data_IF_346966615947
#
_entry.id   IF_346966615947
#
_cell.length_a   1.000
_cell.length_b   1.000
_cell.length_c   1.000
_cell.angle_alpha   90.00
_cell.angle_beta   90.00
_cell.angle_gamma   90.00
#
_symmetry.space_group_name_H-M   'P 1'
#
loop_
_entity.id
_entity.type
_entity.pdbx_description
1 polymer ?
#
# COMPACT_ATOMS: atom_id res chain seq x y z
N UNK A 1 -15.04 -32.87 3.00
CA UNK A 1 -14.08 -34.00 4.27
C UNK A 1 -12.81 -34.15 4.33
N UNK A 2 -12.03 -32.87 5.20
CA UNK A 2 -10.47 -32.65 4.82
C UNK A 2 -10.52 -32.80 6.11
N UNK A 3 -9.79 -33.93 6.75
CA UNK A 3 -9.00 -34.34 7.71
C UNK A 3 -8.05 -33.16 7.84
N UNK A 4 -8.02 -31.72 8.47
CA UNK A 4 -6.92 -30.93 9.31
C UNK A 4 -6.38 -31.17 10.54
N UNK A 5 -5.18 -32.19 10.67
CA UNK A 5 -4.68 -32.47 11.85
C UNK A 5 -4.61 -31.91 12.90
N UNK A 6 -5.65 -31.56 13.65
CA UNK A 6 -5.53 -30.53 14.90
C UNK A 6 -3.84 -31.05 15.80
N UNK A 7 -2.81 -30.80 14.62
CA UNK A 7 -1.58 -30.34 15.95
C UNK A 7 -1.22 -29.15 16.40
N UNK A 8 -1.60 -29.54 17.98
CA UNK A 8 -1.43 -28.45 19.04
C UNK A 8 0.13 -27.84 19.19
N UNK A 9 0.14 -26.78 18.04
CA UNK A 9 1.09 -26.08 18.50
C UNK A 9 0.60 -24.69 18.71
N UNK A 10 0.94 -24.98 20.82
CA UNK A 10 0.99 -23.58 21.54
C UNK A 10 2.04 -22.83 20.30
N UNK A 11 0.89 -21.79 20.30
CA UNK A 11 1.65 -20.48 19.91
C UNK A 11 2.55 -20.00 20.75
N UNK A 12 4.00 -19.80 20.85
CA UNK A 12 5.07 -19.55 21.38
C UNK A 12 4.88 -17.92 21.18
N UNK A 13 3.90 -17.25 22.40
CA UNK A 13 3.42 -15.69 21.89
C UNK A 13 4.82 -15.19 23.09
N UNK A 14 5.67 -14.35 22.08
CA UNK A 14 6.13 -13.27 23.01
C UNK A 14 7.34 -13.61 24.28
N UNK A 15 8.52 -14.46 23.64
CA UNK A 15 9.65 -14.83 24.39
C UNK A 15 10.11 -14.23 23.04
N UNK A 16 10.34 -13.90 22.23
CA UNK A 16 11.84 -13.11 21.16
C UNK A 16 11.29 -11.81 20.89
N UNK A 17 9.89 -11.35 20.50
CA UNK A 17 9.52 -9.98 20.13
C UNK A 17 10.13 -8.99 21.58
N UNK A 18 9.60 -9.14 22.55
CA UNK A 18 10.43 -8.32 24.03
C UNK A 18 11.63 -8.68 24.41
N UNK A 19 12.67 -9.43 23.80
CA UNK A 19 13.86 -9.86 23.64
C UNK A 19 14.84 -8.99 23.24
N UNK A 20 14.39 -9.19 22.24
CA UNK A 20 14.11 -7.80 20.31
C UNK A 20 13.96 -6.41 20.82
N UNK A 21 12.76 -6.40 21.89
CA UNK A 21 12.84 -4.68 22.12
C UNK A 21 13.78 -4.20 23.10
N UNK A 22 14.42 -5.59 24.93
CA UNK A 22 14.28 -5.29 25.22
C UNK A 22 16.45 -5.12 25.22
N UNK A 23 16.72 -5.84 24.13
CA UNK A 23 18.22 -5.90 23.64
C UNK A 23 18.43 -4.69 22.71
N UNK A 24 17.49 -4.05 21.98
CA UNK A 24 17.56 -2.58 21.47
C UNK A 24 17.30 -1.16 22.52
N UNK A 25 16.46 -1.40 23.23
CA UNK A 25 17.09 -0.55 24.47
C UNK A 25 17.89 -0.44 25.65
N UNK A 26 19.00 -2.09 25.41
CA UNK A 26 19.74 -2.12 25.97
C UNK A 26 21.45 -1.69 25.25
N UNK A 27 21.60 -1.09 23.75
CA UNK A 27 22.36 -0.75 22.85
C UNK A 27 22.99 0.30 23.72
N UNK A 28 23.49 -0.05 25.01
CA UNK A 28 24.88 0.79 25.41
C UNK A 28 25.46 1.31 24.47
N UNK A 29 25.75 2.74 24.43
CA UNK A 29 26.29 3.56 23.53
C UNK A 29 28.00 2.75 23.63
N UNK A 30 28.46 2.29 23.03
CA UNK A 30 29.70 1.42 23.27
C UNK A 30 30.91 2.52 23.92
N UNK A 31 31.25 2.41 24.80
CA UNK A 31 32.05 3.37 25.30
C UNK A 31 33.34 3.57 25.40
N UNK A 32 33.79 2.77 24.11
CA UNK A 32 34.89 2.82 23.73
C UNK A 32 34.93 3.30 22.43
N UNK A 33 33.79 3.85 21.49
CA UNK A 33 33.55 4.94 20.93
C UNK A 33 32.96 6.32 21.52
N UNK A 34 32.39 6.29 22.26
CA UNK A 34 32.25 7.56 23.16
C UNK A 34 33.78 8.43 23.66
N UNK A 35 34.89 7.32 24.04
CA UNK A 35 36.07 7.62 24.51
C UNK A 35 37.22 7.98 22.97
N UNK A 36 36.55 7.47 22.30
CA UNK A 36 37.51 7.72 21.04
C UNK A 36 37.00 9.65 20.40
N UNK A 37 35.81 9.45 20.64
CA UNK A 37 34.85 10.67 20.60
C UNK A 37 35.40 11.78 21.09
N UNK A 38 35.77 11.56 22.60
CA UNK A 38 36.14 12.82 23.19
C UNK A 38 37.51 12.67 23.35
N UNK A 39 38.39 11.76 22.68
CA UNK A 39 39.88 11.94 22.55
C UNK A 39 39.85 12.64 21.14
N UNK A 40 38.80 12.74 20.14
CA UNK A 40 38.92 13.51 18.79
C UNK A 40 38.78 14.88 19.12
N UNK A 41 37.59 15.21 19.68
CA UNK A 41 37.37 16.24 20.61
C UNK A 41 38.11 17.24 20.56
N UNK A 42 38.74 16.78 21.96
CA UNK A 42 40.04 17.34 22.99
C UNK A 42 41.25 17.38 21.66
N UNK A 43 41.71 16.70 20.90
CA UNK A 43 42.60 16.43 20.00
C UNK A 43 42.37 18.19 18.48
N UNK A 44 41.01 17.93 18.70
CA UNK A 44 40.11 19.11 17.59
C UNK A 44 40.60 20.49 18.10
N UNK A 45 39.78 20.86 19.60
CA UNK A 45 40.29 22.15 20.44
C UNK A 45 41.18 22.68 20.61
N UNK A 46 42.05 21.74 21.27
CA UNK A 46 43.64 22.16 21.24
C UNK A 46 44.51 22.39 19.73
N UNK A 47 44.27 21.95 18.79
CA UNK A 47 44.55 21.95 17.07
C UNK A 47 43.55 23.45 16.55
N UNK A 48 42.46 23.85 17.30
CA UNK A 48 41.89 24.73 16.63
C UNK A 48 42.43 25.92 17.74
N UNK A 49 42.51 26.03 19.20
CA UNK A 49 43.16 26.77 19.87
C UNK A 49 44.70 27.18 19.85
N UNK A 50 45.51 26.38 19.08
CA UNK A 50 47.11 26.67 18.49
C UNK A 50 46.58 27.71 17.47
N UNK A 51 46.14 27.23 16.50
CA UNK A 51 46.23 27.82 15.22
C UNK A 51 45.81 29.21 15.44
N UNK A 52 44.95 29.39 16.46
CA UNK A 52 44.03 30.49 16.82
C UNK A 52 45.19 31.81 17.34
N UNK A 53 46.02 31.01 18.23
CA UNK A 53 47.36 31.93 18.78
C UNK A 53 48.35 32.40 17.56
N UNK A 54 48.67 31.77 16.77
CA UNK A 54 49.63 31.98 15.97
C UNK A 54 49.37 32.78 14.31
N UNK A 55 48.22 32.06 14.14
CA UNK A 55 47.60 32.74 12.30
C UNK A 55 46.27 33.08 12.21
N UNK A 56 45.48 33.75 13.62
CA UNK A 56 44.24 34.05 13.84
C UNK A 56 42.93 33.11 13.03
N UNK A 57 41.79 34.05 13.19
CA UNK A 57 41.08 32.86 13.45
C UNK A 57 40.42 32.19 12.12
N UNK A 58 40.55 32.78 11.14
CA UNK A 58 40.13 32.48 9.35
C UNK A 58 40.90 31.04 9.38
N UNK A 59 41.81 30.64 9.94
CA UNK A 59 42.68 29.16 9.67
C UNK A 59 42.48 28.72 10.81
N UNK A 60 41.98 28.82 11.86
CA UNK A 60 41.26 28.09 12.83
C UNK A 60 40.12 27.49 12.47
N UNK A 61 39.35 28.00 12.11
CA UNK A 61 37.86 27.83 10.77
C UNK A 61 38.51 26.41 10.00
N UNK A 62 39.08 26.71 8.84
CA UNK A 62 39.43 26.02 8.07
C UNK A 62 40.35 24.59 8.43
N UNK A 63 40.99 24.48 9.60
CA UNK A 63 41.36 23.52 10.47
C UNK A 63 40.31 22.49 11.29
N UNK A 64 39.41 23.76 11.53
CA UNK A 64 38.06 22.64 11.92
C UNK A 64 37.35 22.02 11.38
N UNK A 65 36.93 22.60 10.23
CA UNK A 65 36.41 21.99 8.84
C UNK A 65 37.13 21.19 8.59
N UNK A 66 38.46 20.33 7.99
CA UNK A 66 38.85 20.03 7.56
C UNK A 66 39.14 18.60 8.63
N UNK A 67 39.03 18.65 9.56
CA UNK A 67 39.59 17.66 10.96
C UNK A 67 37.79 16.71 10.89
N UNK A 68 37.20 17.94 10.99
CA UNK A 68 35.18 17.49 10.65
C UNK A 68 35.55 16.66 9.77
N UNK A 69 35.37 16.81 8.52
CA UNK A 69 35.76 16.14 7.59
C UNK A 69 36.51 14.73 7.85
N UNK A 70 37.68 15.01 8.28
CA UNK A 70 38.78 13.39 8.34
C UNK A 70 37.76 12.57 9.39
N UNK A 71 37.49 13.52 10.67
CA UNK A 71 36.51 12.46 11.78
C UNK A 71 35.53 11.59 10.80
N UNK A 72 34.07 12.93 9.89
CA UNK A 72 33.15 11.87 9.71
C UNK A 72 33.66 10.81 8.38
N UNK A 73 34.60 10.92 7.85
CA UNK A 73 35.11 10.16 6.61
C UNK A 73 36.11 8.62 7.53
N UNK A 74 36.58 9.07 8.77
CA UNK A 74 37.14 7.83 9.50
C UNK A 74 36.27 7.42 10.12
N UNK A 75 35.27 7.69 10.81
CA UNK A 75 34.33 7.33 11.81
C UNK A 75 33.14 6.09 11.06
N UNK A 76 32.84 7.26 9.68
CA UNK A 76 31.46 6.85 9.26
C UNK A 76 31.23 6.57 7.80
N UNK A 77 32.62 6.12 7.43
CA UNK A 77 33.02 5.49 6.02
C UNK A 77 32.14 4.26 6.04
N UNK A 78 32.14 3.46 6.92
CA UNK A 78 30.87 2.73 6.03
C UNK A 78 29.60 3.16 5.82
N UNK A 79 29.25 3.97 6.50
CA UNK A 79 27.64 4.49 6.04
C UNK A 79 27.58 5.46 5.09
N UNK A 80 28.90 5.90 5.02
CA UNK A 80 28.80 6.75 3.30
C UNK A 80 28.91 5.89 2.50
N UNK A 81 29.66 4.58 2.42
CA UNK A 81 29.58 3.59 1.45
C UNK A 81 28.66 3.02 1.29
N UNK A 82 27.59 2.81 2.23
CA UNK A 82 26.20 2.42 2.40
C UNK A 82 25.52 3.32 1.43
N UNK A 83 25.32 4.79 1.54
CA UNK A 83 25.17 5.83 1.70
C UNK A 83 25.10 5.79 -0.59
N UNK A 84 26.45 5.54 -0.60
CA UNK A 84 26.81 5.72 -1.81
C UNK A 84 26.28 4.67 -2.71
N UNK A 85 26.28 3.39 -1.87
CA UNK A 85 25.82 2.23 -3.02
C UNK A 85 24.38 2.25 -3.10
N UNK A 86 23.19 2.95 -1.80
CA UNK A 86 21.65 2.72 -1.96
C UNK A 86 21.94 3.87 -2.60
N UNK A 87 22.43 5.55 -2.72
CA UNK A 87 22.14 6.52 -3.62
C UNK A 87 20.98 6.12 -4.98
N UNK A 88 21.70 5.54 -5.88
CA UNK A 88 20.91 5.32 -7.16
C UNK A 88 19.14 4.78 -6.80
N UNK A 89 19.06 3.63 -5.64
CA UNK A 89 17.73 3.28 -5.64
C UNK A 89 16.98 4.17 -4.59
N UNK A 90 17.88 5.31 -3.85
CA UNK A 90 16.79 6.26 -3.35
C UNK A 90 16.26 7.42 -3.83
N UNK A 91 17.52 7.73 -4.75
CA UNK A 91 17.20 9.20 -5.63
C UNK A 91 15.97 8.33 -6.78
N UNK A 92 16.09 7.31 -6.71
CA UNK A 92 15.06 6.65 -8.09
C UNK A 92 13.69 6.61 -7.27
N UNK A 93 13.55 6.18 -5.93
CA UNK A 93 12.80 6.13 -4.86
C UNK A 93 11.84 7.57 -4.67
N UNK A 94 13.01 8.83 -4.73
CA UNK A 94 12.78 10.14 -4.52
C UNK A 94 12.05 10.66 -5.51
N UNK A 95 12.44 10.23 -6.76
CA UNK A 95 12.06 10.84 -7.80
C UNK A 95 10.48 10.55 -8.55
N UNK A 96 10.27 9.37 -7.60
CA UNK A 96 9.04 8.20 -8.15
C UNK A 96 8.13 8.78 -6.92
N UNK A 97 8.41 9.01 -6.09
CA UNK A 97 7.72 9.93 -5.01
C UNK A 97 7.19 11.57 -5.26
N UNK A 98 8.23 12.01 -5.98
CA UNK A 98 8.04 13.41 -6.18
C UNK A 98 7.08 13.32 -7.59
N UNK A 99 7.28 12.46 -8.64
CA UNK A 99 6.55 12.11 -9.86
C UNK A 99 4.88 11.84 -9.22
N UNK A 100 4.82 10.83 -8.28
CA UNK A 100 3.40 11.01 -7.54
C UNK A 100 3.13 11.72 -6.76
N UNK A 101 3.52 12.41 -6.18
CA UNK A 101 3.26 13.50 -5.72
C UNK A 101 2.60 14.62 -6.41
N UNK A 102 3.31 14.98 -7.61
CA UNK A 102 3.02 15.99 -8.84
C UNK A 102 2.00 15.32 -9.36
N UNK A 103 1.76 14.12 -9.86
CA UNK A 103 0.28 13.46 -10.70
C UNK A 103 -0.58 14.01 -9.88
N UNK A 104 -0.57 13.41 -8.48
CA UNK A 104 -1.79 13.61 -7.54
C UNK A 104 -2.39 14.79 -7.19
N UNK A 105 -1.06 15.73 -7.03
CA UNK A 105 -1.46 16.85 -7.06
C UNK A 105 -2.36 17.73 -8.54
N UNK A 106 -1.95 17.71 -9.54
CA UNK A 106 -2.22 17.58 -10.96
C UNK A 106 -3.91 17.25 -11.15
N UNK A 107 -4.35 15.53 -10.28
CA UNK A 107 -5.89 14.94 -10.49
C UNK A 107 -6.54 15.79 -9.51
N UNK A 108 -6.03 15.90 -8.62
CA UNK A 108 -6.51 16.99 -7.42
C UNK A 108 -6.99 18.21 -7.82
N UNK A 109 -6.16 19.01 -8.55
CA UNK A 109 -6.40 20.39 -9.05
C UNK A 109 -7.48 20.37 -10.47
N UNK A 110 -7.62 19.12 -11.02
CA UNK A 110 -8.48 18.49 -12.06
C UNK A 110 -10.50 18.15 -11.64
N UNK A 111 -9.76 18.00 -10.15
CA UNK A 111 -11.15 17.28 -9.53
C UNK A 111 -11.31 15.47 -10.26
N UNK A 112 -10.82 15.05 -11.19
CA UNK A 112 -10.44 14.10 -11.82
C UNK A 112 -10.92 12.51 -10.71
N UNK A 113 -11.99 12.34 -10.79
CA UNK A 113 -12.21 10.75 -10.51
C UNK A 113 -11.55 9.81 -10.78
N UNK A 114 -11.25 8.59 -10.01
CA UNK A 114 -10.63 7.42 -11.07
C UNK A 114 -11.41 6.63 -11.67
N UNK A 115 -12.16 6.61 -12.12
CA UNK A 115 -13.18 5.99 -13.23
C UNK A 115 -12.96 7.06 -14.21
N UNK A 116 -12.62 8.46 -14.17
CA UNK A 116 -12.20 9.51 -15.02
C UNK A 116 -10.43 8.90 -15.48
N UNK A 117 -10.22 8.83 -14.72
CA UNK A 117 -8.72 9.20 -14.54
C UNK A 117 -8.68 7.29 -15.43
N UNK A 118 -8.98 6.43 -15.45
CA UNK A 118 -9.13 4.94 -15.68
C UNK A 118 -9.91 5.31 -17.54
N UNK A 119 -10.71 6.15 -17.65
CA UNK A 119 -11.52 6.22 -18.81
C UNK A 119 -10.66 6.59 -19.90
N UNK A 120 -9.64 7.80 -19.69
CA UNK A 120 -8.57 8.53 -20.00
C UNK A 120 -7.83 7.48 -20.31
N UNK A 121 -7.12 6.43 -19.51
CA UNK A 121 -6.11 5.62 -20.28
C UNK A 121 -7.15 4.22 -21.41
N UNK A 122 -8.29 4.02 -20.96
CA UNK A 122 -8.58 3.15 -22.00
C UNK A 122 -9.24 4.02 -23.12
N UNK A 123 -9.05 5.70 -23.28
CA UNK A 123 -9.14 6.08 -25.08
C UNK A 123 -8.02 5.53 -25.24
N UNK A 124 -6.47 5.54 -24.87
CA UNK A 124 -5.38 5.64 -25.29
C UNK A 124 -5.04 3.78 -25.79
N UNK A 125 -5.82 3.32 -24.67
CA UNK A 125 -5.34 1.89 -25.61
C UNK A 125 -6.37 1.00 -24.95
N UNK A 126 -7.31 1.19 -26.16
CA UNK A 126 -8.33 -0.01 -25.29
C UNK A 126 -8.53 -1.49 -25.42
N UNK A 127 -7.83 -1.62 -26.46
CA UNK A 127 -7.51 -3.38 -26.74
C UNK A 127 -5.63 -3.78 -25.94
N UNK A 128 -5.51 -2.84 -25.08
CA UNK A 128 -4.45 -3.30 -24.30
C UNK A 128 -4.89 -4.16 -23.11
N UNK A 129 -4.16 -5.60 -23.28
CA UNK A 129 -4.32 -6.30 -21.82
C UNK A 129 -4.64 -5.24 -20.85
N UNK A 130 -5.61 -5.23 -19.59
CA UNK A 130 -5.38 -4.79 -18.43
C UNK A 130 -5.05 -5.46 -17.41
N UNK A 131 -5.91 -7.32 -17.51
CA UNK A 131 -6.00 -7.69 -16.63
C UNK A 131 -5.87 -9.42 -16.79
N UNK A 132 -4.69 -9.89 -16.42
CA UNK A 132 -4.94 -11.43 -16.80
C UNK A 132 -5.03 -11.89 -15.61
N UNK A 133 -6.11 -13.47 -15.95
CA UNK A 133 -6.60 -14.02 -14.66
C UNK A 133 -7.09 -15.49 -15.21
N UNK A 134 -6.09 -16.29 -14.58
CA UNK A 134 -6.34 -17.92 -15.45
C UNK A 134 -6.05 -17.74 -16.88
N UNK A 135 -7.08 -18.70 -17.67
CA UNK A 135 -6.63 -18.18 -18.91
C UNK A 135 -7.77 -17.20 -20.20
N UNK A 136 -8.04 -16.22 -18.89
CA UNK A 136 -8.41 -15.14 -19.19
C UNK A 136 -7.53 -13.92 -19.49
N UNK A 137 -7.60 -13.16 -20.97
CA UNK A 137 -7.12 -11.40 -20.80
C UNK A 137 -8.44 -10.41 -21.05
N UNK A 138 -8.42 -9.97 -19.63
CA UNK A 138 -9.28 -8.68 -20.34
C UNK A 138 -8.74 -7.39 -20.66
N UNK A 139 -9.34 -6.69 -21.38
CA UNK A 139 -8.02 -5.50 -22.18
C UNK A 139 -9.45 -4.27 -21.38
N UNK A 140 -8.37 -3.28 -21.32
CA UNK A 140 -9.12 -2.11 -20.84
C UNK A 140 -11.06 -1.62 -21.25
N UNK A 141 -10.92 -1.62 -22.56
CA UNK A 141 -11.74 -1.72 -23.11
C UNK A 141 -13.26 -2.61 -22.44
N UNK A 142 -12.85 -3.93 -22.14
CA UNK A 142 -13.80 -4.88 -21.32
C UNK A 142 -13.88 -4.43 -20.01
N UNK A 143 -12.76 -3.83 -19.10
CA UNK A 143 -13.31 -3.54 -17.90
C UNK A 143 -14.40 -2.25 -17.68
N UNK A 144 -14.00 -1.47 -19.02
CA UNK A 144 -14.76 0.03 -19.05
C UNK A 144 -15.98 -0.44 -19.58
N UNK A 145 -16.41 -1.02 -20.24
CA UNK A 145 -17.66 -2.03 -20.36
C UNK A 145 -18.59 -2.05 -19.52
N UNK A 146 -17.87 -3.35 -19.10
CA UNK A 146 -18.29 -3.99 -17.60
C UNK A 146 -18.61 -2.78 -16.43
N UNK A 147 -17.37 -2.15 -16.36
CA UNK A 147 -17.99 -0.93 -15.60
C UNK A 147 -18.99 0.13 -15.18
N UNK A 148 -19.12 0.19 -16.50
CA UNK A 148 -20.07 1.01 -17.24
C UNK A 148 -21.82 0.16 -17.28
N UNK A 149 -21.98 -1.25 -17.62
CA UNK A 149 -22.84 -1.88 -17.14
C UNK A 149 -23.44 -2.17 -15.90
N UNK A 150 -22.24 -2.06 -14.80
CA UNK A 150 -22.57 -2.07 -13.21
C UNK A 150 -23.29 -1.02 -12.75
N UNK A 151 -22.28 0.06 -13.27
CA UNK A 151 -22.90 1.83 -12.45
C UNK A 151 -24.52 2.02 -13.55
N UNK A 152 -25.14 0.88 -14.42
CA UNK A 152 -26.15 1.65 -14.98
C UNK A 152 -27.23 0.09 -14.27
N UNK A 153 -27.10 -1.01 -13.76
CA UNK A 153 -27.48 -1.65 -13.04
C UNK A 153 -27.80 -1.38 -10.74
N UNK A 154 -26.71 -0.62 -10.68
CA UNK A 154 -26.29 -0.13 -9.57
C UNK A 154 -27.66 1.03 -9.61
N UNK A 155 -27.11 2.05 -10.65
CA UNK A 155 -28.18 3.03 -10.98
C UNK A 155 -29.79 2.94 -10.85
N UNK A 156 -30.21 1.71 -11.21
CA UNK A 156 -31.39 0.78 -11.32
C UNK A 156 -31.96 0.33 -9.71
N UNK A 157 -30.82 0.02 -9.94
CA UNK A 157 -31.62 -0.17 -8.06
C UNK A 157 -31.74 0.88 -7.22
N UNK A 158 -31.42 1.98 -7.71
CA UNK A 158 -31.87 2.95 -6.83
C UNK A 158 -30.04 3.77 -5.84
N UNK A 159 -29.00 3.47 -6.44
CA UNK A 159 -27.71 3.65 -5.96
C UNK A 159 -27.36 5.29 -6.15
N UNK A 160 -27.09 6.27 -5.03
CA UNK A 160 -27.49 7.70 -5.36
C UNK A 160 -25.36 7.89 -5.16
N UNK A 161 -25.47 9.18 -4.97
CA UNK A 161 -23.88 9.57 -4.77
C UNK A 161 -24.01 9.67 -3.02
N UNK A 162 -22.92 9.31 -2.62
CA UNK A 162 -23.03 9.37 -1.15
C UNK A 162 -23.36 7.61 -0.41
N UNK A 163 -23.45 7.17 -1.63
CA UNK A 163 -24.20 6.09 -0.86
C UNK A 163 -22.94 5.36 -0.61
N UNK A 164 -22.88 3.82 0.17
CA UNK A 164 -21.63 2.97 1.10
C UNK A 164 -22.10 1.73 0.21
N UNK A 165 -21.56 1.53 -0.52
CA UNK A 165 -22.12 0.26 -1.89
C UNK A 165 -20.53 -1.18 -1.06
N UNK A 166 -20.79 -1.80 -0.15
CA UNK A 166 -20.02 -2.89 -0.08
C UNK A 166 -19.64 -3.65 -1.60
N UNK A 167 -18.58 -4.08 -1.19
CA UNK A 167 -17.87 -5.69 -2.15
C UNK A 167 -17.74 -6.19 -1.59
N UNK A 168 -17.93 -7.66 -1.47
CA UNK A 168 -17.23 -8.81 -1.17
C UNK A 168 -17.17 -9.79 -2.23
N UNK A 169 -15.99 -9.91 -3.37
CA UNK A 169 -15.77 -10.65 -4.20
C UNK A 169 -14.40 -10.89 -4.16
N UNK A 170 -14.15 -11.82 -4.82
CA UNK A 170 -13.03 -12.52 -5.24
C UNK A 170 -11.65 -11.62 -5.51
N UNK A 171 -10.96 -12.42 -5.98
CA UNK A 171 -9.59 -11.94 -6.66
C UNK A 171 -9.15 -11.77 -8.22
N UNK A 172 -10.70 -11.83 -8.94
CA UNK A 172 -11.11 -11.61 -10.63
C UNK A 172 -11.22 -10.12 -11.48
N UNK A 173 -10.95 -9.98 -12.22
CA UNK A 173 -10.87 -8.84 -13.18
C UNK A 173 -12.58 -8.06 -12.89
N UNK A 174 -13.87 -8.93 -12.89
CA UNK A 174 -15.02 -8.06 -12.25
C UNK A 174 -14.63 -7.42 -11.13
N UNK A 175 -14.11 -7.93 -10.41
CA UNK A 175 -14.08 -7.11 -8.76
C UNK A 175 -13.50 -5.27 -8.78
N UNK A 176 -11.83 -5.02 -10.03
CA UNK A 176 -12.22 -3.79 -9.43
C UNK A 176 -12.93 -3.40 -10.76
N UNK A 177 -13.60 -3.83 -11.76
CA UNK A 177 -14.62 -3.35 -12.76
C UNK A 177 -16.06 -2.93 -11.60
N UNK A 178 -16.66 -3.89 -10.80
CA UNK A 178 -17.33 -3.66 -9.68
C UNK A 178 -16.92 -2.14 -9.01
N UNK A 179 -16.10 -2.05 -8.49
CA UNK A 179 -15.22 -1.33 -7.93
C UNK A 179 -15.59 0.33 -8.91
N UNK A 180 -15.13 0.32 -9.61
CA UNK A 180 -15.19 1.50 -10.48
C UNK A 180 -16.67 1.86 -11.21
N UNK A 181 -17.50 0.56 -11.27
CA UNK A 181 -19.03 1.09 -11.41
C UNK A 181 -19.74 2.04 -10.28
N UNK A 182 -19.39 1.48 -9.04
CA UNK A 182 -19.79 2.11 -7.59
C UNK A 182 -18.88 3.42 -7.74
N UNK A 183 -17.58 3.35 -8.18
CA UNK A 183 -16.63 4.93 -8.07
C UNK A 183 -17.77 5.79 -8.91
N UNK A 184 -18.25 5.12 -10.40
CA UNK A 184 -18.82 6.25 -11.34
C UNK A 184 -20.02 7.07 -11.08
N UNK A 185 -20.42 6.33 -9.74
CA UNK A 185 -21.97 7.27 -9.08
C UNK A 185 -21.72 7.94 -8.08
N UNK A 186 -20.33 8.00 -8.03
CA UNK A 186 -20.22 8.98 -6.75
C UNK A 186 -20.17 7.96 -5.32
N UNK A 187 -20.70 7.04 -5.24
CA UNK A 187 -20.57 6.05 -4.08
C UNK A 187 -19.22 5.90 -3.22
N UNK A 188 -18.91 4.97 -2.67
CA UNK A 188 -18.29 4.87 -1.90
C UNK A 188 -18.46 3.07 -1.65
N UNK A 189 -17.04 2.38 -2.01
CA UNK A 189 -16.94 1.45 -2.32
C UNK A 189 -16.10 0.70 -1.12
N UNK A 190 -16.59 0.45 0.08
CA UNK A 190 -15.64 -0.56 1.25
C UNK A 190 -15.47 -2.02 0.57
N UNK A 191 -14.07 -2.52 0.40
CA UNK A 191 -13.96 -3.45 0.49
C UNK A 191 -14.05 -5.00 1.45
N UNK A 192 -15.33 -6.14 1.65
CA UNK A 192 -14.99 -6.47 2.73
C UNK A 192 -14.21 -8.13 2.10
N UNK A 193 -13.49 -8.26 3.11
CA UNK A 193 -12.41 -9.68 3.22
C UNK A 193 -13.27 -10.87 2.88
N UNK A 194 -12.79 -11.46 2.00
CA UNK A 194 -13.86 -12.48 1.87
C UNK A 194 -13.62 -13.81 2.61
N UNK A 195 -12.91 -13.59 3.84
CA UNK A 195 -12.20 -14.32 4.62
C UNK A 195 -13.37 -14.32 6.24
N UNK A 196 -14.24 -13.17 6.02
CA UNK A 196 -15.30 -12.91 7.39
C UNK A 196 -16.53 -13.13 7.44
N UNK A 197 -16.61 -13.72 8.64
CA UNK A 197 -17.84 -14.82 8.35
C UNK A 197 -18.66 -13.87 9.74
N UNK A 198 -20.29 -13.96 10.09
CA UNK A 198 -20.45 -14.56 11.32
C UNK A 198 -20.62 -12.52 11.68
N UNK A 199 -20.35 -12.89 13.35
CA UNK A 199 -19.80 -11.28 13.54
C UNK A 199 -19.00 -10.08 13.07
N UNK A 200 -17.94 -10.93 12.50
CA UNK A 200 -16.75 -9.96 12.03
C UNK A 200 -17.32 -9.46 10.76
N UNK A 201 -18.12 -10.14 9.71
CA UNK A 201 -19.05 -9.21 8.58
C UNK A 201 -19.80 -8.56 9.11
N UNK A 202 -20.27 -8.37 9.82
CA UNK A 202 -21.98 -7.98 10.37
C UNK A 202 -21.24 -6.36 10.84
N UNK A 203 -20.05 -6.77 11.62
CA UNK A 203 -18.95 -5.46 12.17
C UNK A 203 -18.76 -4.95 11.05
N UNK A 204 -17.82 -4.95 9.87
CA UNK A 204 -17.63 -4.35 8.89
C UNK A 204 -18.98 -3.76 8.02
N UNK A 205 -19.61 -4.50 7.78
CA UNK A 205 -20.92 -3.70 6.93
C UNK A 205 -21.45 -2.76 8.33
N UNK A 206 -21.76 -3.09 8.80
CA UNK A 206 -22.24 -1.58 10.18
C UNK A 206 -21.23 -0.27 10.35
N UNK A 207 -19.94 -0.95 10.62
CA UNK A 207 -18.59 0.18 11.16
C UNK A 207 -19.09 1.04 9.50
N UNK A 208 -18.77 0.30 8.31
CA UNK A 208 -18.87 1.26 6.77
C UNK A 208 -20.17 1.87 6.52
N UNK A 209 -21.42 1.56 7.17
CA UNK A 209 -22.29 2.38 7.32
C UNK A 209 -23.09 1.94 5.77
N UNK A 210 -23.51 0.43 5.48
CA UNK A 210 -23.36 0.00 4.03
C UNK A 210 -24.96 0.28 3.82
N UNK A 211 -25.36 0.95 3.05
CA UNK A 211 -26.67 1.04 2.26
C UNK A 211 -26.80 -0.52 1.55
N UNK A 212 -25.64 -0.82 0.85
CA UNK A 212 -25.99 -1.86 -0.45
C UNK A 212 -24.86 -3.25 0.24
N UNK A 213 -24.73 -3.95 0.04
CA UNK A 213 -23.61 -4.99 -0.53
C UNK A 213 -23.86 -5.50 -1.73
N UNK A 214 -22.63 -5.80 -2.24
CA UNK A 214 -22.48 -6.28 -3.35
C UNK A 214 -21.51 -7.39 -3.25
N UNK A 215 -22.16 -8.95 -3.30
CA UNK A 215 -21.28 -10.15 -3.21
C UNK A 215 -21.37 -11.10 -4.19
N UNK A 216 -20.11 -12.19 -4.20
CA UNK A 216 -20.07 -12.65 -5.33
C UNK A 216 -21.28 -14.36 -4.93
N UNK A 217 -21.78 -15.04 -5.52
CA UNK A 217 -22.17 -16.12 -5.76
C UNK A 217 -21.90 -17.26 -4.47
N UNK A 218 -20.74 -17.08 -4.44
CA UNK A 218 -19.40 -18.02 -3.90
C UNK A 218 -19.68 -18.00 -2.07
N UNK A 219 -20.37 -16.65 -1.55
CA UNK A 219 -20.08 -16.09 -0.76
C UNK A 219 -21.75 -16.25 0.19
N UNK A 220 -22.60 -17.28 -0.63
CA UNK A 220 -24.14 -16.86 -0.17
C UNK A 220 -23.97 -17.63 1.66
N UNK A 221 -23.42 -18.68 1.61
CA UNK A 221 -23.22 -19.13 2.72
C UNK A 221 -22.87 -18.27 4.35
N UNK A 222 -22.01 -17.73 3.97
CA UNK A 222 -21.47 -15.86 4.73
C UNK A 222 -22.46 -14.86 4.97
N UNK A 223 -23.41 -14.88 4.10
CA UNK A 223 -24.65 -14.26 3.68
C UNK A 223 -26.01 -14.91 4.66
N UNK A 224 -26.55 -16.16 4.30
CA UNK A 224 -27.04 -16.45 5.17
C UNK A 224 -26.78 -16.72 6.12
N UNK A 225 -26.05 -17.16 7.11
CA UNK A 225 -25.83 -16.87 8.34
C UNK A 225 -25.84 -15.60 9.03
N UNK A 226 -25.80 -14.67 8.38
CA UNK A 226 -25.91 -13.35 9.19
C UNK A 226 -27.42 -12.44 8.74
N UNK A 227 -27.65 -13.38 8.12
CA UNK A 227 -28.88 -12.67 7.33
C UNK A 227 -29.91 -12.14 8.58
N UNK A 228 -30.04 -13.10 9.76
CA UNK A 228 -30.84 -12.53 11.00
C UNK A 228 -30.94 -11.30 11.13
N UNK A 229 -29.48 -10.98 11.72
CA UNK A 229 -29.24 -10.07 12.18
C UNK A 229 -28.75 -8.62 11.43
N UNK A 230 -28.45 -8.83 9.95
CA UNK A 230 -28.76 -8.09 9.15
C UNK A 230 -29.90 -7.07 9.31
N UNK A 231 -29.54 -5.42 8.96
CA UNK A 231 -30.15 -4.42 8.76
C UNK A 231 -30.93 -4.65 7.65
N UNK A 232 -32.60 -4.60 7.95
CA UNK A 232 -33.58 -4.93 6.83
C UNK A 232 -33.60 -3.69 5.88
N UNK A 233 -33.08 -2.68 5.95
CA UNK A 233 -32.60 -1.31 5.04
C UNK A 233 -31.23 -1.53 4.23
N UNK A 234 -30.79 -2.78 4.55
CA UNK A 234 -29.35 -2.67 3.75
C UNK A 234 -30.16 -3.86 2.61
N UNK A 235 -29.75 -3.29 0.97
CA UNK A 235 -29.97 -3.84 0.08
C UNK A 235 -28.89 -4.60 -0.78
N UNK A 236 -29.51 -6.04 -0.48
CA UNK A 236 -28.42 -7.59 -0.70
C UNK A 236 -28.13 -7.72 -2.43
N UNK A 237 -27.24 -7.65 -3.19
CA UNK A 237 -26.94 -7.68 -4.61
C UNK A 237 -26.06 -9.32 -4.83
N UNK A 238 -26.42 -9.86 -4.57
CA UNK A 238 -25.71 -10.87 -5.78
C UNK A 238 -25.59 -11.31 -6.74
N UNK A 239 -24.26 -11.24 -7.46
CA UNK A 239 -23.49 -11.38 -8.27
C UNK A 239 -23.26 -13.04 -8.71
N UNK A 240 -22.93 -13.14 -9.75
CA UNK A 240 -22.38 -14.69 -10.24
C UNK A 240 -21.77 -14.24 -10.99
N UNK A 241 -20.62 -14.84 -11.27
CA UNK A 241 -19.13 -14.91 -12.13
C UNK A 241 -19.43 -15.64 -13.14
N UNK A 242 -19.24 -14.56 -14.28
CA UNK A 242 -19.12 -15.46 -15.82
C UNK A 242 -17.94 -15.18 -16.45
N UNK A 243 -17.10 -16.04 -16.26
CA UNK A 243 -15.74 -15.85 -17.72
C UNK A 243 -15.96 -15.00 -18.65
N UNK A 244 -15.10 -14.06 -19.19
CA UNK A 244 -15.18 -13.96 -20.44
C UNK A 244 -14.82 -15.26 -21.62
N UNK A 245 -15.45 -15.14 -22.30
CA UNK A 245 -15.37 -16.43 -23.44
C UNK A 245 -13.84 -16.12 -23.65
N UNK A 246 -12.98 -17.27 -23.67
CA UNK A 246 -11.57 -17.48 -23.68
C UNK A 246 -11.33 -17.23 -25.27
N UNK A 247 -10.94 -15.90 -25.79
CA UNK A 247 -10.28 -16.08 -27.17
C UNK A 247 -9.26 -17.15 -27.62
N UNK A 248 -8.78 -18.04 -28.61
CA UNK A 248 -7.81 -18.43 -28.70
C UNK A 248 -6.05 -18.25 -28.76
N UNK A 249 -6.08 -16.90 -28.57
CA UNK A 249 -5.35 -15.80 -28.70
C UNK A 249 -4.91 -15.66 -27.16
N UNK A 250 -5.31 -16.17 -26.18
CA UNK A 250 -5.07 -15.40 -25.11
C UNK A 250 -3.49 -15.87 -24.50
N UNK A 251 -3.38 -14.43 -23.95
CA UNK A 251 -1.76 -14.84 -23.77
C UNK A 251 -1.69 -15.67 -22.06
N UNK A 252 -1.14 -16.63 -22.69
CA UNK A 252 -0.97 -17.88 -21.80
C UNK A 252 0.24 -16.95 -20.87
N UNK A 253 -0.50 -17.19 -19.05
CA UNK A 253 0.58 -16.52 -18.38
C UNK A 253 1.03 -17.77 -17.94
N UNK A 254 2.53 -18.23 -18.14
CA UNK A 254 3.22 -18.99 -17.83
C UNK A 254 3.73 -18.90 -16.45
N UNK A 255 3.42 -20.23 -15.64
CA UNK A 255 4.01 -19.57 -14.08
C UNK A 255 5.41 -20.24 -13.94
#
# INVERSE_FOLDING_TARGET
MNKTDINDHKIKQSGDIEKGRIEYLASSVPWSKVMVFVVAVCVLLAACATTWVFQGWQTSLQVLAIIIVVYVILFYWRWLWVALRTAKRDFSALFCYLKILSLTRSFSKKNFSMPEIFHNVVLRHPDKACFLYEDETWTFKQIEDFSLRVSAALKSKGVKRGDTVAVMAGNYPEMPAIWLGVARLGAVAPLINTNQTGNTLLHSINVAKCNFVIYCSEFDDAFQEVKKDLDPSIKLLKFTRRPLNVSSDSVKVVE
#
